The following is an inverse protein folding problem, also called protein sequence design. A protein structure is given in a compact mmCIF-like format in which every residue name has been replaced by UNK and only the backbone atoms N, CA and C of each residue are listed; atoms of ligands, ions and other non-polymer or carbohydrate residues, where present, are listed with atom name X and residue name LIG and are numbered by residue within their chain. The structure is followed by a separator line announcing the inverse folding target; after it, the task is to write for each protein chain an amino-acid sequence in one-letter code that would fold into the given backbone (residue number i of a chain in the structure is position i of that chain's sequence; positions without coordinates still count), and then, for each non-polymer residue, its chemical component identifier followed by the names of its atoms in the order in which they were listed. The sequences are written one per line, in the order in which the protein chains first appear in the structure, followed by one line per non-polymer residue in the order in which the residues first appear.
data_IF_424532850170
#
_entry.id   IF_424532850170
#
_cell.length_a   1.000
_cell.length_b   1.000
_cell.length_c   1.000
_cell.angle_alpha   90.00
_cell.angle_beta   90.00
_cell.angle_gamma   90.00
#
_symmetry.space_group_name_H-M   'P 1'
#
loop_
_entity.id
_entity.type
_entity.pdbx_description
1 polymer ?
#
# COMPACT_ATOMS: atom_id res chain seq x y z
N UNK A 1 28.37 5.13 4.90
CA UNK A 1 27.19 4.38 5.11
C UNK A 1 27.11 3.90 6.85
N UNK A 2 26.01 4.31 7.32
CA UNK A 2 26.09 3.62 9.27
C UNK A 2 25.94 2.17 8.99
N UNK A 3 26.50 1.41 9.71
CA UNK A 3 25.90 -0.09 9.70
C UNK A 3 25.70 -0.27 11.09
N UNK A 4 24.36 -0.99 11.57
CA UNK A 4 24.42 -1.34 12.84
C UNK A 4 24.13 -2.72 12.72
N UNK A 5 25.31 -3.54 13.64
CA UNK A 5 24.91 -4.37 13.86
C UNK A 5 24.05 -5.16 14.85
N UNK A 6 23.27 -4.38 15.54
CA UNK A 6 22.09 -4.75 16.07
C UNK A 6 21.12 -4.28 16.60
N UNK A 7 20.47 -3.87 17.03
CA UNK A 7 19.38 -2.94 17.27
C UNK A 7 19.57 -1.47 17.32
N UNK A 8 19.19 -0.43 16.09
CA UNK A 8 19.39 0.46 16.14
C UNK A 8 18.03 1.45 17.37
N UNK A 9 18.14 1.65 18.41
CA UNK A 9 17.14 2.44 19.26
C UNK A 9 17.20 4.17 18.94
N UNK A 10 16.05 4.37 18.82
CA UNK A 10 15.95 6.34 18.94
C UNK A 10 15.21 6.77 20.13
N UNK A 11 15.69 7.20 21.22
CA UNK A 11 15.26 7.59 22.66
C UNK A 11 15.07 8.74 22.85
N UNK A 12 14.08 9.74 22.15
CA UNK A 12 13.67 11.08 22.27
C UNK A 12 12.68 10.73 21.80
N UNK A 13 12.12 12.10 22.21
CA UNK A 13 10.44 12.78 21.64
C UNK A 13 10.31 13.40 20.09
N UNK A 14 11.34 13.30 19.27
CA UNK A 14 11.46 13.90 18.12
C UNK A 14 11.08 12.77 16.66
N UNK A 15 11.44 12.89 15.67
CA UNK A 15 11.42 11.97 14.77
C UNK A 15 12.93 11.63 13.93
N UNK A 16 12.80 10.35 13.03
CA UNK A 16 14.21 10.04 12.22
C UNK A 16 13.35 10.24 11.09
N UNK A 17 14.04 11.16 10.51
CA UNK A 17 13.95 11.91 8.76
C UNK A 17 14.62 10.43 7.82
N UNK A 18 13.26 9.93 7.46
CA UNK A 18 13.95 8.66 6.39
C UNK A 18 14.15 9.26 4.68
N UNK A 19 14.61 8.63 3.71
CA UNK A 19 15.07 8.92 2.52
C UNK A 19 14.17 9.31 2.12
N UNK A 20 14.31 10.42 1.29
CA UNK A 20 12.78 11.25 0.76
C UNK A 20 13.07 10.96 -0.84
N UNK A 21 12.35 10.48 -1.94
CA UNK A 21 12.64 10.73 -3.34
C UNK A 21 11.73 10.41 -4.37
N UNK A 22 11.63 10.80 -5.63
CA UNK A 22 10.57 10.29 -6.38
C UNK A 22 10.40 9.18 -6.32
N UNK A 23 8.98 8.33 -7.17
CA UNK A 23 9.19 6.71 -7.43
C UNK A 23 10.74 6.83 -9.08
N UNK A 24 10.87 7.37 -9.56
CA UNK A 24 12.19 7.18 -10.16
C UNK A 24 13.11 7.28 -9.88
N UNK A 25 13.44 7.84 -8.95
CA UNK A 25 15.03 7.66 -7.69
C UNK A 25 14.68 6.97 -6.49
N UNK A 26 13.99 5.64 -7.14
CA UNK A 26 14.33 4.33 -6.06
C UNK A 26 15.13 3.82 -6.10
N UNK A 27 16.02 3.41 -5.20
CA UNK A 27 17.78 2.64 -5.69
C UNK A 27 17.51 1.12 -5.85
N UNK A 28 18.75 0.12 -6.42
CA UNK A 28 18.47 -1.05 -6.49
C UNK A 28 17.50 -1.77 -4.83
N UNK A 29 16.93 -2.64 -5.10
CA UNK A 29 15.80 -2.68 -4.74
C UNK A 29 16.52 -3.97 -3.79
N UNK A 30 16.35 -3.52 -1.92
CA UNK A 30 16.78 -5.00 -1.01
C UNK A 30 15.59 -5.11 -0.23
N UNK A 31 15.32 -6.06 0.26
CA UNK A 31 14.29 -6.63 1.04
C UNK A 31 14.44 -5.77 2.17
N UNK A 32 13.48 -5.05 2.68
CA UNK A 32 13.64 -4.07 4.15
C UNK A 32 14.20 -3.10 3.76
N UNK A 33 14.08 -2.36 2.95
CA UNK A 33 14.55 -0.75 2.83
C UNK A 33 13.15 -0.18 3.11
N UNK A 34 13.15 1.01 3.60
CA UNK A 34 11.91 1.94 3.77
C UNK A 34 11.96 3.35 3.51
N UNK A 35 12.06 3.92 3.01
CA UNK A 35 11.24 5.52 2.86
C UNK A 35 10.22 6.01 2.20
N UNK A 36 10.50 7.25 2.25
CA UNK A 36 9.00 8.37 1.45
C UNK A 36 8.94 8.28 -0.39
N UNK A 37 8.24 8.08 -0.64
CA UNK A 37 8.00 8.26 -2.08
C UNK A 37 7.21 9.55 -1.45
N UNK A 38 7.81 10.81 -2.50
CA UNK A 38 7.58 12.38 -2.78
C UNK A 38 6.24 12.68 -3.94
N UNK A 39 6.15 11.29 -5.25
CA UNK A 39 5.36 11.06 -6.00
C UNK A 39 4.18 10.59 -6.04
N UNK A 40 4.24 9.40 -4.74
CA UNK A 40 2.83 9.14 -4.79
C UNK A 40 2.07 9.29 -2.80
N UNK A 41 3.29 10.51 -2.41
CA UNK A 41 3.14 11.18 -0.81
C UNK A 41 2.99 10.38 0.11
N UNK A 42 3.58 8.89 -0.25
CA UNK A 42 3.21 8.18 0.96
C UNK A 42 4.54 7.21 1.25
N UNK A 43 5.00 6.81 2.66
CA UNK A 43 6.04 6.05 3.30
C UNK A 43 5.46 4.81 2.27
N UNK A 44 6.59 4.03 1.79
CA UNK A 44 7.05 3.10 0.87
C UNK A 44 7.65 1.83 1.72
N UNK A 45 8.08 0.72 1.50
CA UNK A 45 8.71 -0.23 1.69
C UNK A 45 9.07 -1.53 0.73
N UNK A 46 10.60 -1.96 0.50
CA UNK A 46 10.54 -3.03 -0.17
C UNK A 46 10.11 -4.37 0.16
N UNK A 47 9.44 -5.07 0.19
CA UNK A 47 8.80 -6.15 0.38
C UNK A 47 10.18 -7.45 0.15
N UNK A 48 9.20 -8.34 -0.15
CA UNK A 48 10.00 -9.86 -0.79
C UNK A 48 10.13 -9.76 -2.57
N UNK A 49 9.24 -8.82 -3.13
CA UNK A 49 9.10 -8.97 -4.25
C UNK A 49 8.88 -7.55 -5.13
N UNK A 50 8.58 -6.67 -4.34
CA UNK A 50 7.68 -5.04 -4.57
C UNK A 50 7.34 -4.30 -3.84
N UNK A 51 8.11 -2.90 -4.32
CA UNK A 51 7.84 -1.56 -3.51
C UNK A 51 6.15 -1.35 -3.07
N UNK A 52 5.78 -1.13 -2.10
CA UNK A 52 4.62 -1.49 -1.91
C UNK A 52 4.43 -0.05 -0.65
N UNK A 53 3.22 0.50 -0.65
CA UNK A 53 2.97 1.63 0.66
C UNK A 53 3.01 0.64 1.82
N UNK A 54 3.55 1.51 2.66
CA UNK A 54 3.24 1.19 4.25
C UNK A 54 1.96 1.83 4.67
N UNK A 55 1.32 0.85 5.36
CA UNK A 55 -0.27 0.64 5.07
C UNK A 55 -0.77 -0.12 4.17
N UNK A 56 -2.22 0.03 4.21
CA UNK A 56 -3.02 -0.12 2.97
C UNK A 56 -4.71 -0.34 3.47
N UNK A 57 -4.71 -0.89 2.05
CA UNK A 57 -6.36 -0.69 2.30
C UNK A 57 -7.23 0.72 2.37
N UNK A 58 -8.35 0.38 2.08
CA UNK A 58 -9.31 1.58 1.73
C UNK A 58 -9.31 2.24 3.15
N UNK A 59 -8.87 3.63 3.10
CA UNK A 59 -8.96 4.63 3.73
C UNK A 59 -9.55 5.91 4.13
N UNK A 60 -10.75 6.29 4.49
CA UNK A 60 -11.08 7.75 4.32
C UNK A 60 -10.37 8.58 5.78
N UNK A 61 -10.93 9.41 5.46
CA UNK A 61 -10.11 10.69 6.06
C UNK A 61 -11.19 11.35 7.64
N UNK A 62 -10.28 12.49 7.66
CA UNK A 62 -11.48 13.50 8.67
C UNK A 62 -10.76 12.88 10.28
N UNK A 63 -10.81 13.98 11.43
CA UNK A 63 -10.17 14.05 12.34
C UNK A 63 -10.82 12.72 13.13
N UNK A 64 -12.52 12.44 12.27
CA UNK A 64 -12.89 11.51 13.68
C UNK A 64 -12.76 9.76 13.19
N UNK A 65 -12.36 9.81 11.76
CA UNK A 65 -11.49 8.35 11.23
C UNK A 65 -13.08 7.22 11.31
N UNK A 66 -13.67 8.05 10.69
CA UNK A 66 -15.33 7.29 10.70
C UNK A 66 -15.53 6.76 9.49
N UNK A 67 -14.91 7.16 8.30
CA UNK A 67 -15.14 6.81 7.18
C UNK A 67 -14.14 5.53 6.55
N UNK A 68 -14.50 4.69 5.98
CA UNK A 68 -13.64 3.86 5.02
C UNK A 68 -14.02 4.02 3.29
N UNK A 69 -12.94 4.78 2.65
CA UNK A 69 -13.08 5.03 1.32
C UNK A 69 -12.71 4.31 0.53
N UNK A 70 -13.45 3.85 -0.45
CA UNK A 70 -12.75 2.90 -1.78
C UNK A 70 -12.76 3.95 -3.31
N UNK A 71 -11.95 3.85 -4.03
CA UNK A 71 -11.82 4.14 -5.20
C UNK A 71 -13.35 3.81 -5.79
N UNK A 72 -13.79 4.18 -7.38
CA UNK A 72 -14.64 3.76 -8.01
C UNK A 72 -14.60 2.80 -9.09
N UNK A 73 -13.30 3.08 -9.21
CA UNK A 73 -13.20 2.58 -10.89
C UNK A 73 -11.54 1.18 -10.77
N UNK A 74 -11.57 0.60 -11.39
CA UNK A 74 -10.73 -0.69 -11.52
C UNK A 74 -10.06 -0.42 -12.90
N UNK A 75 -8.50 -0.02 -12.82
CA UNK A 75 -8.36 0.53 -14.08
C UNK A 75 -7.03 -0.64 -14.25
N UNK A 76 -6.69 -1.36 -13.61
CA UNK A 76 -5.40 -2.70 -13.48
C UNK A 76 -6.46 -4.22 -12.88
N UNK A 77 -5.97 -5.05 -13.78
CA UNK A 77 -6.07 -6.25 -13.71
C UNK A 77 -5.68 -6.53 -11.99
N UNK A 78 -6.87 -7.31 -11.08
CA UNK A 78 -6.17 -7.42 -9.92
C UNK A 78 -7.43 -9.08 -9.45
N UNK A 79 -6.17 -10.00 -8.75
CA UNK A 79 -6.44 -11.18 -8.16
C UNK A 79 -6.79 -11.16 -6.60
N UNK A 80 -7.88 -11.50 -6.24
CA UNK A 80 -8.15 -11.70 -4.71
C UNK A 80 -7.21 -12.66 -4.30
N UNK A 81 -6.95 -12.65 -3.42
CA UNK A 81 -5.66 -13.35 -2.74
C UNK A 81 -6.80 -14.93 -1.78
N UNK A 82 -6.38 -16.16 -2.80
CA UNK A 82 -6.67 -17.49 -2.56
C UNK A 82 -6.97 -17.61 -1.08
N UNK A 83 -8.55 -17.86 -0.27
CA UNK A 83 -8.33 -17.84 0.58
C UNK A 83 -9.11 -16.90 1.55
N UNK A 84 -9.12 -15.51 0.85
CA UNK A 84 -9.33 -14.66 1.32
C UNK A 84 -10.69 -13.94 0.62
N UNK A 85 -11.76 -12.52 1.47
CA UNK A 85 -12.55 -12.19 0.65
C UNK A 85 -12.56 -10.68 0.73
N UNK A 86 -13.33 -9.72 -0.15
CA UNK A 86 -13.05 -8.54 -0.37
C UNK A 86 -14.81 -7.82 0.12
N UNK A 87 -14.41 -6.47 0.42
CA UNK A 87 -15.44 -5.73 0.51
C UNK A 87 -15.01 -4.12 -0.23
N UNK A 88 -15.75 -3.73 -0.93
CA UNK A 88 -15.76 -2.27 -1.69
C UNK A 88 -17.54 -1.50 -1.27
N UNK A 89 -17.31 -0.19 -1.09
CA UNK A 89 -18.78 0.45 -1.43
C UNK A 89 -18.53 0.77 -2.82
N UNK A 90 -19.97 0.79 -3.24
CA UNK A 90 -20.18 1.02 -5.02
C UNK A 90 -20.96 2.38 -5.14
N UNK A 91 -21.02 2.91 -6.54
CA UNK A 91 -20.70 1.88 -7.72
C UNK A 91 -19.32 1.62 -7.78
N UNK A 92 -19.26 0.48 -8.29
CA UNK A 92 -17.77 0.49 -8.74
C UNK A 92 -17.78 -0.03 -10.41
N UNK A 93 -16.86 0.46 -11.22
CA UNK A 93 -16.77 0.22 -12.92
C UNK A 93 -15.44 -0.39 -13.00
N UNK A 94 -15.42 -1.61 -13.50
CA UNK A 94 -14.31 -2.42 -13.75
C UNK A 94 -13.66 -1.85 -15.12
N UNK A 95 -12.64 -1.06 -15.80
CA UNK A 95 -12.66 -0.83 -17.42
C UNK A 95 -12.36 -1.64 -18.19
N UNK A 96 -12.68 -1.28 -19.31
CA UNK A 96 -12.88 -2.49 -20.68
C UNK A 96 -11.77 -2.75 -20.29
N UNK A 97 -11.49 -4.08 -20.64
CA UNK A 97 -10.10 -4.63 -20.53
C UNK A 97 -9.26 -5.45 -19.55
N UNK A 98 -10.16 -4.57 -18.32
CA UNK A 98 -9.53 -5.23 -16.56
C UNK A 98 -10.12 -6.27 -16.63
N UNK A 99 -9.22 -7.02 -15.48
CA UNK A 99 -10.24 -8.67 -15.46
C UNK A 99 -9.75 -8.20 -13.83
N UNK A 100 -11.20 -8.87 -12.93
CA UNK A 100 -10.76 -8.78 -11.20
C UNK A 100 -11.67 -10.05 -11.32
N UNK A 101 -10.29 -11.08 -10.97
CA UNK A 101 -10.70 -12.35 -10.37
C UNK A 101 -11.17 -13.09 -8.79
N UNK A 102 -11.80 -13.56 -9.18
CA UNK A 102 -11.95 -14.22 -7.75
C UNK A 102 -12.21 -15.40 -7.26
N UNK A 103 -11.36 -16.08 -6.79
CA UNK A 103 -10.89 -17.30 -6.29
C UNK A 103 -12.14 -18.50 -5.87
N UNK A 104 -11.98 -19.80 -6.21
CA UNK A 104 -12.74 -20.47 -5.82
C UNK A 104 -13.35 -20.21 -4.22
N UNK A 105 -14.25 -20.08 -3.55
CA UNK A 105 -14.96 -20.07 -2.29
C UNK A 105 -14.40 -18.52 -1.76
N UNK A 106 -13.79 -17.90 -2.38
CA UNK A 106 -13.76 -16.23 -2.05
C UNK A 106 -14.55 -15.47 -2.67
N UNK A 107 -14.96 -14.19 -2.34
CA UNK A 107 -16.61 -13.36 -2.49
C UNK A 107 -16.25 -11.90 -2.11
N UNK A 108 -16.46 -11.14 -3.42
CA UNK A 108 -16.25 -9.79 -3.29
C UNK A 108 -17.77 -8.94 -3.01
N UNK A 109 -17.63 -8.51 -2.58
CA UNK A 109 -19.13 -7.75 -1.76
C UNK A 109 -19.36 -6.24 -2.01
N UNK A 110 -19.97 -6.06 -2.62
CA UNK A 110 -20.16 -4.25 -3.10
C UNK A 110 -21.28 -3.65 -1.97
N UNK A 111 -21.35 -2.72 -1.70
CA UNK A 111 -22.29 -2.72 -0.51
C UNK A 111 -22.96 -1.60 -1.49
#
# INVERSE_FOLDING_TARGET
TLTVAGQLTLNNTGAAKLSVGTTGQRPTAVTGMVRYNSTTGKFEGYGATAWGALGGGATGGGADQVFVENGQTVTTDYTLTTGFNAMSTGPITVNSGVVVTIPTGARWVVL
#
